data_IF_854799190343
#
_entry.id   IF_854799190343
#
_cell.length_a   1.000
_cell.length_b   1.000
_cell.length_c   1.000
_cell.angle_alpha   90.00
_cell.angle_beta   90.00
_cell.angle_gamma   90.00
#
_symmetry.space_group_name_H-M   'P 1'
#
loop_
_entity.id
_entity.type
_entity.pdbx_description
1 polymer ?
#
# COMPACT_ATOMS: atom_id res chain seq x y z
N UNK A 1 -38.45 33.76 -20.35
CA UNK A 1 -36.56 34.19 -19.90
C UNK A 1 -36.25 32.41 -19.32
N UNK A 2 -35.70 31.37 -20.26
CA UNK A 2 -35.51 30.44 -19.95
C UNK A 2 -34.01 30.52 -19.40
N UNK A 3 -33.54 30.23 -17.71
CA UNK A 3 -31.97 30.29 -17.45
C UNK A 3 -31.36 29.05 -17.98
N UNK A 4 -30.20 28.88 -18.49
CA UNK A 4 -29.67 28.76 -19.32
C UNK A 4 -28.64 27.77 -18.34
N UNK A 5 -29.17 26.45 -18.09
CA UNK A 5 -28.52 25.24 -17.02
C UNK A 5 -26.74 25.81 -17.52
N UNK A 6 -26.25 25.99 -16.52
CA UNK A 6 -24.36 26.22 -16.47
C UNK A 6 -24.00 25.04 -16.99
N UNK A 7 -22.95 25.31 -18.20
CA UNK A 7 -22.37 24.13 -18.85
C UNK A 7 -21.41 23.42 -18.14
N UNK A 8 -21.25 22.17 -18.27
CA UNK A 8 -20.44 21.43 -17.43
C UNK A 8 -19.35 21.39 -17.53
N UNK A 9 -18.52 22.21 -16.88
CA UNK A 9 -16.78 23.04 -17.37
C UNK A 9 -15.88 22.82 -15.97
N UNK A 10 -16.09 22.24 -14.96
CA UNK A 10 -15.27 21.17 -14.15
C UNK A 10 -15.69 20.21 -13.36
N UNK A 11 -14.77 19.36 -13.60
CA UNK A 11 -15.03 18.25 -12.90
C UNK A 11 -14.90 17.83 -11.67
N UNK A 12 -16.20 17.24 -10.73
CA UNK A 12 -15.86 17.63 -9.11
C UNK A 12 -14.85 16.99 -8.62
N UNK A 13 -14.83 17.60 -7.15
CA UNK A 13 -13.02 17.28 -6.56
C UNK A 13 -13.01 15.71 -6.50
N UNK A 14 -13.77 14.94 -6.40
CA UNK A 14 -14.17 13.03 -6.78
C UNK A 14 -13.81 13.13 -7.90
N UNK A 15 -14.04 13.97 -9.04
CA UNK A 15 -13.86 12.90 -10.54
C UNK A 15 -12.54 13.26 -10.81
N UNK A 16 -12.00 14.85 -10.11
CA UNK A 16 -10.09 14.55 -10.38
C UNK A 16 -9.46 13.78 -9.36
N UNK A 17 -10.12 13.27 -8.24
CA UNK A 17 -9.37 12.39 -7.28
C UNK A 17 -9.31 11.08 -7.79
N UNK A 18 -10.42 10.53 -8.47
CA UNK A 18 -10.58 9.20 -9.56
C UNK A 18 -9.69 8.95 -10.54
N UNK A 19 -9.52 10.08 -11.23
CA UNK A 19 -8.40 10.32 -12.43
C UNK A 19 -7.21 9.76 -11.81
N UNK A 20 -6.88 10.75 -10.64
CA UNK A 20 -5.39 10.53 -10.26
C UNK A 20 -5.22 8.95 -9.42
N UNK A 21 -6.36 8.83 -9.05
CA UNK A 21 -6.09 7.14 -8.37
C UNK A 21 -6.19 6.50 -9.57
N UNK A 22 -6.95 6.15 -10.59
CA UNK A 22 -6.66 5.69 -12.07
C UNK A 22 -4.91 6.09 -12.66
N UNK A 23 -4.84 7.17 -12.85
CA UNK A 23 -3.30 7.53 -13.40
C UNK A 23 -2.11 6.67 -12.47
N UNK A 24 -2.30 6.66 -10.85
CA UNK A 24 -1.50 6.07 -10.35
C UNK A 24 -1.36 4.18 -9.88
N UNK A 25 -2.67 3.66 -10.27
CA UNK A 25 -2.76 2.40 -10.27
C UNK A 25 -2.03 2.09 -11.65
N UNK A 26 -2.55 2.53 -12.77
CA UNK A 26 -1.52 2.28 -14.02
C UNK A 26 -0.32 2.67 -13.64
N UNK A 27 0.27 3.35 -13.16
CA UNK A 27 1.96 3.38 -12.83
C UNK A 27 1.94 2.29 -12.00
N UNK A 28 1.21 1.74 -10.72
CA UNK A 28 1.53 0.55 -10.15
C UNK A 28 1.34 -0.88 -11.12
N UNK A 29 0.11 -0.59 -11.99
CA UNK A 29 0.03 -2.11 -12.91
C UNK A 29 1.36 -2.14 -13.94
N UNK A 30 1.99 -1.49 -14.55
CA UNK A 30 3.34 -1.41 -15.28
C UNK A 30 4.57 -1.12 -13.92
N UNK A 31 4.69 -0.51 -13.18
CA UNK A 31 5.76 -0.39 -13.07
C UNK A 31 6.21 -1.92 -11.66
N UNK A 32 5.23 -2.62 -11.46
CA UNK A 32 5.18 -3.98 -10.49
C UNK A 32 5.56 -5.37 -11.14
N UNK A 33 4.94 -5.84 -12.56
CA UNK A 33 5.51 -6.07 -13.30
C UNK A 33 7.19 -5.88 -13.75
N UNK A 34 7.23 -4.84 -14.26
CA UNK A 34 8.70 -4.35 -14.74
C UNK A 34 9.86 -4.44 -13.47
N UNK A 35 9.34 -4.16 -12.23
CA UNK A 35 10.13 -4.69 -11.03
C UNK A 35 10.50 -6.18 -11.03
N UNK A 36 9.65 -6.93 -11.56
CA UNK A 36 9.59 -8.50 -10.87
C UNK A 36 10.35 -9.09 -12.29
N UNK A 37 10.21 -8.35 -14.08
CA UNK A 37 10.98 -8.85 -14.85
C UNK A 37 12.89 -8.51 -14.92
N UNK A 38 12.96 -6.60 -14.34
CA UNK A 38 13.95 -6.71 -14.03
C UNK A 38 15.15 -7.68 -12.73
N UNK A 39 13.98 -7.79 -11.94
CA UNK A 39 14.86 -8.64 -10.92
C UNK A 39 15.30 -10.05 -11.10
N UNK A 40 14.11 -10.79 -11.68
CA UNK A 40 14.25 -11.89 -12.31
C UNK A 40 15.07 -12.12 -13.72
N UNK A 41 15.85 -11.27 -14.48
CA UNK A 41 16.13 -11.03 -14.98
C UNK A 41 17.75 -10.62 -14.87
N UNK A 42 17.61 -9.97 -13.64
CA UNK A 42 19.07 -9.65 -13.28
C UNK A 42 20.19 -10.12 -13.65
N UNK A 43 20.60 -11.47 -13.26
CA UNK A 43 22.25 -12.05 -13.83
C UNK A 43 22.90 -12.57 -15.44
N UNK A 44 21.60 -12.23 -16.10
CA UNK A 44 21.37 -12.46 -17.44
C UNK A 44 21.63 -10.55 -17.91
N UNK A 45 21.10 -9.62 -17.47
CA UNK A 45 21.40 -8.12 -18.00
C UNK A 45 22.34 -7.99 -17.16
N UNK A 46 23.30 -8.48 -15.96
CA UNK A 46 24.63 -7.86 -15.49
C UNK A 46 26.19 -8.83 -16.23
N UNK A 47 25.80 -9.94 -16.66
CA UNK A 47 26.23 -10.31 -17.68
C UNK A 47 26.59 -10.05 -19.31
N UNK A 48 25.88 -9.14 -19.77
CA UNK A 48 26.14 -8.75 -20.95
C UNK A 48 26.75 -6.95 -20.60
N UNK A 49 26.75 -6.57 -18.84
CA UNK A 49 27.20 -5.34 -18.41
C UNK A 49 28.73 -5.49 -18.17
N UNK A 50 28.74 -6.41 -17.20
CA UNK A 50 30.29 -7.03 -17.10
C UNK A 50 31.43 -6.77 -17.85
N UNK A 51 31.15 -7.30 -19.56
CA UNK A 51 32.12 -7.38 -20.17
C UNK A 51 32.65 -6.03 -20.64
N UNK A 52 31.51 -4.75 -20.08
CA UNK A 52 31.75 -3.40 -21.13
C UNK A 52 32.99 -3.01 -20.30
N UNK A 53 33.76 -1.72 -20.85
CA UNK A 53 35.02 -1.28 -19.84
C UNK A 53 34.60 0.41 -19.76
N UNK A 54 35.51 0.53 -19.11
CA UNK A 54 35.27 1.91 -19.03
C UNK A 54 34.52 3.22 -18.73
N UNK A 55 34.02 3.93 -19.31
CA UNK A 55 32.80 4.39 -19.47
C UNK A 55 31.91 4.12 -19.55
N UNK A 56 31.73 3.57 -20.30
CA UNK A 56 30.20 2.86 -20.84
C UNK A 56 29.88 1.19 -19.94
N UNK A 57 30.96 0.77 -19.34
CA UNK A 57 30.60 0.28 -17.91
C UNK A 57 29.90 0.68 -16.56
N UNK A 58 30.53 2.22 -16.56
CA UNK A 58 30.30 2.68 -15.33
C UNK A 58 28.45 3.48 -15.39
N UNK A 59 28.36 3.73 -17.02
CA UNK A 59 27.23 3.89 -17.29
C UNK A 59 26.34 3.35 -17.28
N UNK A 60 26.28 1.77 -18.15
CA UNK A 60 25.20 0.61 -17.97
C UNK A 60 24.96 0.17 -16.70
N UNK A 61 25.52 -0.25 -15.45
CA UNK A 61 25.87 -0.38 -14.13
C UNK A 61 25.40 0.53 -13.14
N UNK A 62 25.33 1.88 -13.42
CA UNK A 62 24.64 2.93 -13.06
C UNK A 62 23.20 3.48 -13.24
N UNK A 63 22.57 3.03 -14.62
CA UNK A 63 21.49 3.04 -15.61
C UNK A 63 21.07 1.78 -15.06
N UNK A 64 21.33 0.94 -15.05
CA UNK A 64 20.83 -0.76 -14.17
C UNK A 64 20.25 -0.31 -12.49
N UNK A 65 21.25 0.34 -11.92
CA UNK A 65 21.45 0.31 -10.26
C UNK A 65 19.85 1.32 -10.48
N UNK A 66 19.77 2.86 -10.89
CA UNK A 66 18.88 3.80 -10.62
C UNK A 66 17.38 2.38 -11.27
N UNK A 67 17.33 1.83 -12.33
CA UNK A 67 16.35 1.26 -12.90
C UNK A 67 15.58 0.50 -11.80
N UNK A 68 16.70 -0.49 -11.13
CA UNK A 68 16.00 -1.15 -10.23
C UNK A 68 15.72 -0.80 -8.81
N UNK A 69 16.31 0.66 -8.80
CA UNK A 69 15.96 1.45 -7.00
C UNK A 69 14.41 1.55 -7.57
N UNK A 70 13.92 2.71 -8.69
CA UNK A 70 13.21 3.52 -9.12
C UNK A 70 11.61 2.86 -9.63
N UNK A 71 11.96 1.58 -10.21
CA UNK A 71 11.08 0.90 -10.60
C UNK A 71 9.83 0.07 -9.54
N UNK A 72 10.70 -0.71 -8.22
CA UNK A 72 9.90 -0.76 -7.03
C UNK A 72 8.87 0.21 -6.41
N UNK A 73 9.93 1.22 -6.40
CA UNK A 73 9.51 2.67 -5.69
C UNK A 73 8.37 3.17 -6.30
N UNK A 74 8.32 3.29 -7.22
CA UNK A 74 7.32 3.87 -8.64
C UNK A 74 6.12 2.98 -8.57
N UNK A 75 6.14 1.26 -7.90
CA UNK A 75 5.45 0.69 -7.93
C UNK A 75 4.55 0.97 -6.27
N UNK A 76 5.33 1.06 -5.62
CA UNK A 76 5.07 1.38 -4.19
C UNK A 76 4.09 2.67 -4.07
N UNK A 77 4.81 3.45 -4.97
CA UNK A 77 3.99 4.57 -4.69
C UNK A 77 2.57 5.01 -5.04
N UNK A 78 2.77 4.26 -6.25
CA UNK A 78 1.68 3.93 -7.33
C UNK A 78 0.38 3.68 -7.03
N UNK A 79 0.65 2.35 -6.27
CA UNK A 79 -0.04 1.10 -5.09
C UNK A 79 -0.40 2.45 -4.00
N UNK A 80 0.14 3.00 -3.47
CA UNK A 80 -0.44 3.63 -2.03
C UNK A 80 -1.52 4.90 -2.67
N UNK A 81 -0.97 5.69 -3.65
CA UNK A 81 -1.66 7.23 -3.95
C UNK A 81 -2.86 6.73 -4.92
N UNK A 82 -2.84 4.99 -5.49
CA UNK A 82 -4.32 4.36 -6.25
C UNK A 82 -5.19 4.07 -5.35
N UNK A 83 -4.65 3.78 -3.97
CA UNK A 83 -5.67 2.89 -3.35
C UNK A 83 -6.52 4.51 -1.89
N UNK A 84 -4.87 5.47 -1.79
CA UNK A 84 -5.25 7.31 -1.10
C UNK A 84 -6.38 7.35 -1.78
N UNK A 85 -6.08 7.89 -3.35
CA UNK A 85 -7.24 8.54 -4.02
C UNK A 85 -8.54 8.05 -4.90
N UNK A 86 -8.24 6.76 -4.49
CA UNK A 86 -9.39 5.54 -4.86
C UNK A 86 -10.55 6.07 -3.54
N UNK A 87 -10.18 5.93 -2.78
CA UNK A 87 -11.07 5.95 -1.16
C UNK A 87 -11.51 7.51 -1.25
N UNK A 88 -10.29 8.53 -1.55
CA UNK A 88 -11.18 9.64 -0.89
C UNK A 88 -12.13 10.27 -1.89
N UNK A 89 -11.72 9.25 -3.21
CA UNK A 89 -12.95 9.96 -4.70
C UNK A 89 -14.20 9.13 -4.36
N UNK A 90 -14.28 8.27 -3.49
CA UNK A 90 -15.82 7.87 -3.45
C UNK A 90 -16.61 8.94 -2.18
N UNK A 91 -15.92 9.26 -0.88
CA UNK A 91 -16.27 10.29 -0.22
C UNK A 91 -16.70 11.81 -0.44
N UNK A 92 -16.13 12.09 -2.08
CA UNK A 92 -16.09 13.41 -2.31
C UNK A 92 -17.32 13.00 -3.54
N UNK A 93 -17.88 14.60 -3.80
CA UNK A 93 -19.22 14.67 -4.82
C UNK A 93 -18.31 14.34 -6.32
N UNK A 94 -18.82 13.72 -6.94
CA UNK A 94 -19.13 13.03 -8.54
C UNK A 94 -20.11 13.38 -9.09
N UNK A 95 -19.55 13.32 -10.35
CA UNK A 95 -20.59 13.27 -11.65
C UNK A 95 -21.52 12.21 -11.97
N UNK A 96 -20.60 10.98 -11.83
CA UNK A 96 -21.12 9.53 -11.53
C UNK A 96 -20.91 8.69 -10.62
N UNK A 97 -22.30 8.09 -9.95
CA UNK A 97 -21.49 7.33 -8.87
C UNK A 97 -21.27 5.67 -9.51
N UNK A 98 -20.89 5.39 -8.82
CA UNK A 98 -20.56 3.66 -9.31
C UNK A 98 -20.40 3.01 -7.85
N UNK A 99 -21.58 2.34 -7.57
CA UNK A 99 -21.64 1.85 -6.62
C UNK A 99 -20.99 0.76 -5.89
N UNK A 100 -20.89 -0.80 -7.12
CA UNK A 100 -19.98 -1.70 -6.98
C UNK A 100 -18.66 -1.42 -7.14
N UNK A 101 -18.26 -0.42 -8.17
CA UNK A 101 -16.80 -0.36 -8.06
C UNK A 101 -16.17 0.54 -6.64
N UNK A 102 -17.04 1.77 -6.02
CA UNK A 102 -16.77 2.22 -5.12
C UNK A 102 -16.93 1.00 -3.81
N UNK A 103 -17.69 0.08 -3.29
CA UNK A 103 -17.43 -0.85 -2.55
C UNK A 103 -16.08 -1.54 -2.58
N UNK A 104 -15.97 -1.83 -3.64
CA UNK A 104 -14.80 -2.74 -4.04
C UNK A 104 -13.59 -1.91 -3.42
N UNK A 105 -13.35 -0.71 -3.51
CA UNK A 105 -12.56 0.12 -3.79
C UNK A 105 -12.19 0.78 -1.89
N UNK A 106 -13.54 0.72 -1.56
CA UNK A 106 -13.78 0.83 0.11
C UNK A 106 -13.27 -0.57 0.65
N UNK A 107 -13.71 -1.34 0.33
CA UNK A 107 -13.10 -2.62 0.84
C UNK A 107 -12.06 -2.87 1.12
N UNK A 108 -11.16 -2.98 -0.38
CA UNK A 108 -9.82 -2.63 -0.43
C UNK A 108 -8.92 -1.99 0.32
N UNK A 109 -9.24 -0.31 0.50
CA UNK A 109 -8.85 0.64 1.25
C UNK A 109 -8.27 0.08 2.86
N UNK A 110 -10.05 -0.43 3.64
CA UNK A 110 -9.97 -1.01 4.59
C UNK A 110 -8.98 -1.70 5.11
N UNK A 111 -8.58 -3.29 3.81
CA UNK A 111 -8.13 -4.25 4.21
C UNK A 111 -6.17 -3.37 4.14
N UNK A 112 -5.92 -2.78 3.17
CA UNK A 112 -4.65 -1.91 2.78
C UNK A 112 -4.11 -1.18 4.21
N UNK A 113 -5.71 -0.92 4.95
CA UNK A 113 -5.06 0.74 6.32
C UNK A 113 -5.16 -0.62 7.28
N UNK A 114 -5.21 -1.43 7.33
CA UNK A 114 -5.29 -2.35 8.51
C UNK A 114 -4.31 -3.44 8.27
N UNK A 115 -3.75 -3.77 7.34
CA UNK A 115 -2.94 -4.74 6.89
C UNK A 115 -2.13 -4.89 8.09
N UNK A 116 -1.27 -3.76 8.47
CA UNK A 116 0.32 -3.69 9.61
C UNK A 116 -0.40 -4.48 10.65
N UNK A 117 -1.85 -3.91 11.36
CA UNK A 117 -2.37 -4.39 12.81
C UNK A 117 -2.33 -5.94 12.33
N UNK A 118 -3.50 -6.26 11.22
CA UNK A 118 -3.88 -7.52 11.09
C UNK A 118 -2.18 -8.17 10.74
N UNK A 119 -1.12 -8.29 10.21
CA UNK A 119 0.44 -8.81 9.98
C UNK A 119 0.79 -9.12 11.56
N UNK A 120 0.67 -8.24 12.26
CA UNK A 120 1.46 -8.01 14.22
C UNK A 120 0.32 -8.76 14.88
N UNK A 121 -0.87 -8.77 14.81
CA UNK A 121 -1.97 -9.82 14.99
C UNK A 121 -1.59 -10.82 14.92
N UNK A 122 -1.56 -11.43 13.39
CA UNK A 122 -1.25 -12.92 12.89
C UNK A 122 0.49 -13.49 13.60
N UNK A 123 1.52 -12.49 13.25
CA UNK A 123 2.70 -12.88 14.50
C UNK A 123 2.43 -13.39 15.65
N UNK A 124 1.97 -12.48 16.40
CA UNK A 124 1.49 -12.92 17.79
C UNK A 124 0.64 -14.50 17.82
N UNK A 125 -0.61 -14.32 17.27
CA UNK A 125 -0.89 -15.66 17.28
C UNK A 125 -0.07 -17.01 16.98
N UNK A 126 0.85 -16.72 15.45
CA UNK A 126 1.93 -17.56 15.33
C UNK A 126 2.95 -17.56 16.57
N UNK A 127 3.60 -16.97 17.12
CA UNK A 127 4.06 -17.03 18.27
C UNK A 127 3.58 -17.78 18.96
N UNK A 128 2.02 -17.92 19.68
CA UNK A 128 1.44 -18.40 20.51
C UNK A 128 1.32 -20.11 20.38
N UNK A 129 0.88 -20.06 18.98
CA UNK A 129 0.66 -21.46 18.37
C UNK A 129 1.92 -22.01 18.63
N UNK A 130 3.38 -21.59 17.92
CA UNK A 130 4.52 -22.52 17.62
C UNK A 130 5.12 -22.62 19.01
N UNK A 131 5.22 -21.61 19.98
CA UNK A 131 5.99 -21.43 21.22
C UNK A 131 7.46 -20.18 20.81
N UNK A 132 7.22 -19.90 20.25
CA UNK A 132 8.61 -19.22 18.90
C UNK A 132 7.96 -17.85 18.72
N UNK A 133 9.27 -16.58 19.04
CA UNK A 133 9.08 -15.64 18.18
C UNK A 133 9.97 -15.39 17.70
N UNK A 134 10.53 -15.21 16.46
CA UNK A 134 11.38 -14.59 14.91
C UNK A 134 11.49 -13.51 14.87
N UNK A 135 12.74 -12.53 15.51
CA UNK A 135 12.90 -11.68 15.06
C UNK A 135 14.11 -11.59 13.71
N UNK A 136 13.26 -10.83 12.63
CA UNK A 136 14.87 -11.38 11.33
C UNK A 136 15.81 -10.45 11.90
N UNK A 137 15.53 -9.11 12.12
CA UNK A 137 16.87 -8.02 12.65
C UNK A 137 16.74 -7.48 14.22
N UNK A 138 17.80 -8.02 15.06
CA UNK A 138 18.78 -8.64 14.76
C UNK A 138 18.37 -10.33 14.81
N UNK A 139 19.32 -11.31 14.21
CA UNK A 139 18.71 -13.00 14.12
C UNK A 139 18.21 -12.95 15.34
N UNK A 140 16.95 -13.70 16.17
CA UNK A 140 16.89 -14.10 17.50
C UNK A 140 15.86 -14.60 17.56
N UNK A 141 15.45 -15.91 18.30
CA UNK A 141 14.62 -16.63 18.30
C UNK A 141 14.15 -16.30 20.07
N UNK A 142 13.02 -15.98 20.63
CA UNK A 142 12.91 -16.15 21.70
C UNK A 142 11.57 -17.19 22.20
N UNK A 143 11.98 -18.52 22.73
CA UNK A 143 11.36 -19.59 23.05
C UNK A 143 10.26 -19.36 24.37
N UNK A 144 9.10 -20.07 24.35
CA UNK A 144 8.22 -20.24 25.59
C UNK A 144 9.05 -20.74 26.69
N UNK A 145 9.67 -21.74 26.19
CA UNK A 145 10.18 -23.13 27.13
C UNK A 145 11.56 -22.69 27.59
N UNK A 146 12.66 -21.82 27.11
CA UNK A 146 13.82 -21.13 27.63
C UNK A 146 13.94 -19.70 28.31
N UNK A 147 13.15 -18.99 27.64
CA UNK A 147 13.44 -17.48 27.71
C UNK A 147 11.61 -16.76 27.58
N UNK A 148 10.91 -17.39 28.58
CA UNK A 148 9.48 -17.05 28.96
C UNK A 148 9.19 -15.33 28.92
N UNK A 149 10.36 -14.46 29.64
CA UNK A 149 10.07 -13.54 29.69
C UNK A 149 10.12 -12.38 28.36
N UNK A 150 10.73 -13.11 27.48
CA UNK A 150 11.27 -12.03 26.53
C UNK A 150 10.38 -12.63 25.61
N UNK A 151 9.60 -13.79 25.13
CA UNK A 151 8.71 -14.18 24.87
C UNK A 151 7.78 -13.24 24.61
N UNK A 152 7.11 -13.20 25.88
CA UNK A 152 5.83 -12.31 26.33
C UNK A 152 5.80 -11.07 26.07
N UNK A 153 7.41 -10.72 26.38
CA UNK A 153 7.38 -9.25 25.82
C UNK A 153 7.28 -8.77 24.35
N UNK A 154 7.58 -10.22 23.06
CA UNK A 154 7.56 -9.86 22.42
C UNK A 154 6.63 -10.14 21.51
N UNK A 155 5.16 -10.73 22.43
CA UNK A 155 3.90 -10.97 22.31
C UNK A 155 3.05 -9.82 22.78
N UNK A 156 3.71 -8.94 23.63
CA UNK A 156 2.94 -7.79 24.13
C UNK A 156 3.50 -6.95 23.32
N UNK A 157 4.96 -6.79 22.73
CA UNK A 157 5.12 -5.76 21.61
C UNK A 157 4.22 -5.92 20.08
N UNK A 158 4.25 -6.95 20.01
CA UNK A 158 2.98 -7.23 18.12
C UNK A 158 1.68 -6.39 18.25
N UNK A 159 1.64 -7.12 19.98
CA UNK A 159 -0.36 -6.53 20.63
C UNK A 159 0.02 -5.01 20.49
N UNK A 160 0.72 -4.48 21.30
CA UNK A 160 0.72 -3.16 21.14
C UNK A 160 0.86 -2.29 20.35
N UNK A 161 1.79 -2.44 19.53
CA UNK A 161 1.66 -1.93 17.92
C UNK A 161 0.52 -2.44 16.94
N UNK A 162 0.13 -3.60 17.05
CA UNK A 162 -0.84 -3.78 16.28
C UNK A 162 -2.15 -3.00 16.83
N UNK A 163 -2.27 -2.83 18.03
CA UNK A 163 -3.48 -1.89 18.75
C UNK A 163 -3.30 -0.35 18.11
N UNK A 164 -1.81 -0.20 18.44
CA UNK A 164 -1.59 1.34 17.71
C UNK A 164 -1.77 1.52 15.95
N UNK A 165 -1.38 0.43 15.80
CA UNK A 165 -1.55 0.47 13.84
C UNK A 165 -3.36 0.76 13.27
N UNK A 166 -3.96 -0.17 14.22
CA UNK A 166 -5.54 -0.02 14.39
C UNK A 166 -5.73 1.15 14.48
N UNK A 167 -5.69 2.02 15.73
CA UNK A 167 -6.46 3.05 16.20
C UNK A 167 -5.65 3.78 15.16
N UNK A 168 -4.81 4.08 14.19
CA UNK A 168 -4.44 4.94 13.37
C UNK A 168 -5.42 4.93 12.17
N UNK A 169 -5.22 3.21 12.17
CA UNK A 169 -6.39 3.06 10.72
C UNK A 169 -7.67 3.54 10.90
N UNK A 170 -8.19 3.00 11.85
CA UNK A 170 -9.47 3.48 12.30
C UNK A 170 -9.73 5.21 12.67
N UNK A 171 -8.43 5.59 12.80
CA UNK A 171 -9.02 7.08 12.99
C UNK A 171 -9.41 7.93 11.72
N UNK A 172 -8.75 7.69 10.64
CA UNK A 172 -8.55 7.73 9.38
C UNK A 172 -10.05 7.39 8.72
N UNK A 173 -11.14 6.08 9.19
CA UNK A 173 -11.70 6.04 8.88
C UNK A 173 -13.43 5.93 9.42
N UNK A 174 -12.90 6.68 10.47
CA UNK A 174 -14.38 6.82 11.69
C UNK A 174 -15.42 7.88 10.67
N UNK A 175 -14.34 9.06 10.64
CA UNK A 175 -15.35 10.26 10.35
C UNK A 175 -15.47 9.55 8.77
N UNK A 176 -15.13 9.03 7.66
CA UNK A 176 -16.06 8.74 6.37
C UNK A 176 -16.74 7.89 6.95
N UNK A 177 -17.33 6.97 7.62
CA UNK A 177 -18.15 5.97 7.53
C UNK A 177 -19.01 6.08 8.68
N UNK A 178 -19.30 7.14 9.35
CA UNK A 178 -19.90 8.51 10.27
C UNK A 178 -20.56 9.34 9.08
N UNK A 179 -20.17 9.70 7.66
CA UNK A 179 -20.69 10.79 7.06
C UNK A 179 -21.68 9.72 6.52
N UNK A 180 -21.51 8.66 5.53
CA UNK A 180 -21.82 7.92 5.27
C UNK A 180 -23.05 7.50 5.69
N UNK A 181 -23.41 6.67 7.23
CA UNK A 181 -24.39 6.50 7.47
C UNK A 181 -25.47 7.29 8.21
N UNK A 182 -24.88 8.78 7.85
CA UNK A 182 -25.89 9.67 8.18
C UNK A 182 -26.54 10.24 6.84
N UNK A 183 -26.00 9.97 5.29
CA UNK A 183 -26.61 10.12 4.39
C UNK A 183 -27.20 9.32 3.64
N UNK A 184 -27.45 7.54 4.44
CA UNK A 184 -28.16 6.80 4.44
C UNK A 184 -29.31 6.53 4.88
N UNK A 185 -29.43 7.30 6.35
CA UNK A 185 -30.67 7.66 7.02
C UNK A 185 -31.59 8.94 6.54
N UNK A 186 -31.10 9.67 5.82
CA UNK A 186 -31.41 11.23 5.48
C UNK A 186 -32.40 10.50 4.28
#
# INVERSE_FOLDING_TARGET
MSASAPAPLVGTAGDAARRRAARAFVIFLVALPLSYLLFSRLEPIWARILPLEGAVFMLAATLLGAVLALTPLAAAIGFLLAVWHGVESVYLPRSRPSPLLDRGIVAGGLLVWFSPALALLAAAIRGLIEGKVHFVRPPRDYLLATDPHAFWQSIGFFLIMGALFALMAWRYWRGKLAADAATERS
#
